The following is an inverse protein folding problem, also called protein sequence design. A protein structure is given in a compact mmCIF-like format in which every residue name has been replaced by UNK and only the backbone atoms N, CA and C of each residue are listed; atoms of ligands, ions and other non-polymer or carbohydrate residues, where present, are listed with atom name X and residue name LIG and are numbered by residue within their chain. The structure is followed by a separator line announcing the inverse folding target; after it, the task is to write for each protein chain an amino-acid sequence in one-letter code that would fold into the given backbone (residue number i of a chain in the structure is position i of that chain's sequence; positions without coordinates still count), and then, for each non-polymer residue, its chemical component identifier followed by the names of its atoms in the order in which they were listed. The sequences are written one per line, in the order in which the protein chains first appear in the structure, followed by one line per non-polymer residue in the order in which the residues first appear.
data_IF_956610336369
#
_entry.id   IF_956610336369
#
_cell.length_a   1.000
_cell.length_b   1.000
_cell.length_c   1.000
_cell.angle_alpha   90.00
_cell.angle_beta   90.00
_cell.angle_gamma   90.00
#
_symmetry.space_group_name_H-M   'P 1'
#
loop_
_entity.id
_entity.type
_entity.pdbx_description
1 polymer ?
#
# COMPACT_ATOMS: atom_id res chain seq x y z
N UNK A 1 -23.15 -21.33 16.25
CA UNK A 1 -22.29 -22.51 15.81
C UNK A 1 -21.56 -22.48 16.57
N UNK A 2 -20.99 -23.05 17.59
CA UNK A 2 -20.16 -23.44 18.70
C UNK A 2 -18.54 -23.82 17.73
N UNK A 3 -18.01 -23.03 17.93
CA UNK A 3 -16.86 -22.87 17.24
C UNK A 3 -15.97 -24.14 17.67
N UNK A 4 -14.88 -24.98 17.48
CA UNK A 4 -13.89 -26.26 17.31
C UNK A 4 -13.39 -25.47 18.97
N UNK A 5 -13.10 -26.54 20.15
CA UNK A 5 -11.98 -26.46 21.30
C UNK A 5 -10.85 -25.90 20.85
N UNK A 6 -10.42 -26.05 19.87
CA UNK A 6 -9.11 -25.05 19.68
C UNK A 6 -9.06 -23.39 19.08
N UNK A 7 -9.94 -23.00 18.93
CA UNK A 7 -10.58 -21.68 18.56
C UNK A 7 -10.94 -21.11 19.66
N UNK A 8 -11.90 -21.68 21.01
CA UNK A 8 -12.30 -20.93 22.09
C UNK A 8 -10.36 -20.99 22.76
N UNK A 9 -9.49 -21.95 22.40
CA UNK A 9 -8.17 -21.27 23.23
C UNK A 9 -7.76 -20.57 22.65
N UNK A 10 -7.65 -20.72 21.06
CA UNK A 10 -7.09 -18.91 20.22
C UNK A 10 -7.46 -18.03 20.46
N UNK A 11 -9.11 -18.24 20.80
CA UNK A 11 -9.42 -16.84 21.26
C UNK A 11 -8.97 -16.22 22.59
N UNK A 12 -8.93 -17.19 24.00
CA UNK A 12 -8.42 -17.04 24.74
C UNK A 12 -7.21 -16.71 25.12
N UNK A 13 -6.15 -16.63 23.96
CA UNK A 13 -4.51 -16.13 23.85
C UNK A 13 -4.77 -14.84 22.87
N UNK A 14 -5.61 -14.68 22.46
CA UNK A 14 -6.07 -13.31 21.41
C UNK A 14 -5.01 -13.98 20.13
N UNK A 15 -5.57 -15.13 19.54
CA UNK A 15 -4.64 -15.17 18.60
C UNK A 15 -5.83 -15.65 17.73
N UNK A 16 -5.40 -15.32 16.25
CA UNK A 16 -5.90 -14.97 14.73
C UNK A 16 -5.08 -16.13 14.08
N UNK A 17 -5.71 -17.51 14.16
CA UNK A 17 -5.27 -18.52 12.77
C UNK A 17 -5.07 -17.76 11.39
N UNK A 18 -6.68 -17.55 10.95
CA UNK A 18 -6.59 -17.10 9.91
C UNK A 18 -6.23 -15.82 9.41
N UNK A 19 -5.96 -14.95 10.29
CA UNK A 19 -5.62 -13.19 10.41
C UNK A 19 -3.82 -13.75 10.17
N UNK A 20 -3.21 -14.81 10.63
CA UNK A 20 -1.91 -14.86 10.67
C UNK A 20 -1.60 -15.65 8.89
N UNK A 21 -2.43 -16.42 8.83
CA UNK A 21 -2.07 -17.14 7.20
C UNK A 21 -2.69 -15.67 6.18
N UNK A 22 -3.44 -15.28 6.61
CA UNK A 22 -4.17 -13.98 5.91
C UNK A 22 -2.94 -13.11 5.46
N UNK A 23 -2.07 -12.39 6.66
CA UNK A 23 -1.31 -12.11 6.38
C UNK A 23 0.35 -12.44 5.84
N UNK A 24 0.66 -13.69 5.97
CA UNK A 24 2.00 -14.44 4.80
C UNK A 24 1.29 -14.49 3.49
N UNK A 25 -0.10 -14.60 3.12
CA UNK A 25 -0.23 -14.87 1.72
C UNK A 25 -0.25 -13.25 1.29
N UNK A 26 -0.70 -12.22 2.02
CA UNK A 26 -0.38 -11.39 1.75
C UNK A 26 0.93 -10.08 1.52
N UNK A 27 1.87 -11.22 1.99
CA UNK A 27 3.59 -10.70 2.42
C UNK A 27 4.05 -11.60 0.83
N UNK A 28 3.25 -12.58 0.72
CA UNK A 28 3.74 -13.50 -0.62
C UNK A 28 3.29 -12.49 -1.83
N UNK A 29 2.23 -12.68 -2.14
CA UNK A 29 1.86 -11.34 -2.89
C UNK A 29 2.38 -10.16 -3.01
N UNK A 30 2.63 -9.76 -2.24
CA UNK A 30 3.95 -7.98 -2.07
C UNK A 30 4.79 -8.36 -2.87
N UNK A 31 5.37 -9.69 -1.87
CA UNK A 31 6.41 -10.02 -2.77
C UNK A 31 6.59 -10.07 -4.31
N UNK A 32 5.91 -10.89 -5.11
CA UNK A 32 5.32 -11.75 -6.04
C UNK A 32 5.58 -10.34 -7.13
N UNK A 33 4.56 -9.27 -6.51
CA UNK A 33 4.07 -8.34 -7.46
C UNK A 33 5.00 -7.47 -7.34
N UNK A 34 5.98 -7.00 -6.70
CA UNK A 34 7.55 -6.10 -6.04
C UNK A 34 8.74 -6.88 -6.96
N UNK A 35 8.66 -8.01 -7.37
CA UNK A 35 9.74 -8.87 -7.77
C UNK A 35 9.31 -8.20 -9.40
N UNK A 36 7.92 -8.33 -10.20
CA UNK A 36 7.75 -8.65 -10.92
C UNK A 36 7.87 -6.87 -11.73
N UNK A 37 7.56 -5.99 -10.80
CA UNK A 37 7.85 -4.54 -11.09
C UNK A 37 8.92 -3.91 -11.11
N UNK A 38 10.33 -5.02 -10.18
CA UNK A 38 11.65 -4.86 -10.28
C UNK A 38 11.82 -4.80 -11.82
N UNK A 39 11.65 -6.34 -12.16
CA UNK A 39 12.24 -6.81 -13.51
C UNK A 39 11.53 -5.93 -14.56
N UNK A 40 10.67 -5.25 -14.81
CA UNK A 40 10.12 -4.71 -15.94
C UNK A 40 10.85 -3.15 -15.96
N UNK A 41 11.09 -2.70 -14.87
CA UNK A 41 11.80 -1.28 -14.54
C UNK A 41 13.28 -1.71 -14.83
N UNK A 42 13.87 -3.15 -14.71
CA UNK A 42 15.26 -3.19 -15.12
C UNK A 42 15.56 -3.84 -16.54
N UNK A 43 14.46 -4.27 -16.98
CA UNK A 43 14.17 -4.27 -18.53
C UNK A 43 14.72 -3.36 -18.98
N UNK A 44 13.35 -2.06 -18.58
CA UNK A 44 13.46 -0.91 -19.25
C UNK A 44 14.88 0.48 -19.92
N UNK A 45 15.63 -0.40 -17.91
CA UNK A 45 16.85 0.31 -17.81
C UNK A 45 17.92 -0.79 -19.07
N UNK A 46 18.21 -1.68 -19.21
CA UNK A 46 18.76 -2.79 -20.00
C UNK A 46 18.35 -2.27 -21.33
N UNK A 47 17.11 -2.45 -21.54
CA UNK A 47 16.85 -2.28 -23.18
C UNK A 47 17.44 -0.73 -23.89
N UNK A 48 17.65 0.19 -23.10
CA UNK A 48 17.60 1.91 -23.42
C UNK A 48 16.13 2.03 -24.07
N UNK A 49 16.41 2.96 -24.77
CA UNK A 49 15.67 3.95 -25.80
C UNK A 49 14.66 2.81 -26.61
N UNK A 50 13.57 2.33 -26.52
CA UNK A 50 12.81 1.41 -27.64
C UNK A 50 11.16 2.32 -27.66
N UNK A 51 11.18 1.84 -28.70
CA UNK A 51 9.67 1.82 -29.20
C UNK A 51 8.13 1.72 -28.89
N UNK A 52 7.34 2.57 -28.71
CA UNK A 52 6.07 2.32 -27.77
C UNK A 52 5.62 0.77 -27.99
N UNK A 53 5.95 0.01 -29.39
CA UNK A 53 5.60 -1.69 -29.83
C UNK A 53 6.18 -2.21 -28.94
N UNK A 54 7.63 -2.00 -28.61
CA UNK A 54 8.49 -2.58 -28.02
C UNK A 54 8.37 -2.98 -26.41
N UNK A 55 8.03 -1.67 -25.74
CA UNK A 55 7.28 -1.13 -25.02
C UNK A 55 7.02 -2.25 -24.31
N UNK A 56 5.40 -2.38 -25.02
CA UNK A 56 4.05 -2.96 -25.29
C UNK A 56 4.51 -4.26 -25.62
N UNK A 57 4.95 -4.64 -25.83
CA UNK A 57 5.61 -6.15 -26.39
C UNK A 57 5.83 -7.01 -24.77
N UNK A 58 7.25 -6.27 -24.60
CA UNK A 58 7.75 -6.39 -22.90
C UNK A 58 6.85 -6.47 -22.26
N UNK A 59 5.93 -5.36 -21.96
CA UNK A 59 4.55 -5.41 -21.14
C UNK A 59 3.86 -6.66 -20.88
N UNK A 60 3.39 -6.89 -22.00
CA UNK A 60 2.94 -8.37 -22.88
C UNK A 60 3.84 -9.21 -22.06
N UNK A 61 4.82 -9.35 -22.54
CA UNK A 61 5.70 -10.57 -22.38
C UNK A 61 5.73 -11.12 -20.69
N UNK A 62 5.98 -9.99 -19.60
CA UNK A 62 6.10 -9.66 -18.20
C UNK A 62 4.60 -10.47 -17.63
N UNK A 63 4.03 -10.37 -17.82
CA UNK A 63 2.65 -10.39 -17.44
C UNK A 63 2.22 -12.10 -17.90
N UNK A 64 2.50 -12.27 -18.90
CA UNK A 64 1.93 -13.63 -19.54
C UNK A 64 3.25 -14.35 -18.56
N UNK A 65 4.29 -14.11 -17.99
CA UNK A 65 5.24 -15.16 -17.07
C UNK A 65 4.42 -14.93 -15.78
N UNK A 66 4.21 -13.76 -15.49
CA UNK A 66 3.39 -13.72 -14.20
C UNK A 66 2.05 -14.36 -14.06
N UNK A 67 1.79 -14.34 -14.60
CA UNK A 67 0.11 -14.87 -14.90
C UNK A 67 0.40 -16.98 -14.93
N UNK A 68 1.55 -17.46 -15.30
CA UNK A 68 2.20 -18.45 -15.94
C UNK A 68 2.82 -18.89 -14.12
N UNK A 69 2.91 -17.68 -13.65
CA UNK A 69 3.99 -18.14 -11.75
C UNK A 69 2.54 -18.15 -10.85
N UNK A 70 1.54 -17.41 -10.93
CA UNK A 70 0.41 -16.57 -10.43
C UNK A 70 -0.58 -18.08 -9.71
N UNK A 71 -0.92 -18.55 -10.43
CA UNK A 71 -1.93 -19.61 -10.50
C UNK A 71 -1.55 -20.98 -9.92
N UNK A 72 -0.12 -21.24 -10.07
CA UNK A 72 0.43 -22.69 -9.54
C UNK A 72 0.65 -21.88 -8.07
N UNK A 73 1.11 -21.14 -8.06
CA UNK A 73 1.51 -20.30 -6.63
C UNK A 73 0.38 -20.10 -6.23
N UNK A 74 -1.20 -19.94 -6.23
CA UNK A 74 -2.11 -19.22 -5.32
C UNK A 74 -2.79 -20.36 -4.90
N UNK A 75 -2.59 -21.90 -6.49
CA UNK A 75 -3.17 -23.00 -6.39
C UNK A 75 -2.56 -23.65 -4.74
N UNK A 76 -0.61 -23.90 -4.77
CA UNK A 76 -0.22 -24.17 -3.50
C UNK A 76 -0.22 -23.42 -2.46
N UNK A 77 -0.73 -22.16 -2.39
CA UNK A 77 -0.75 -21.31 -1.54
C UNK A 77 -2.29 -21.39 -0.71
N UNK A 78 -2.87 -21.92 -1.56
CA UNK A 78 -4.70 -22.27 -0.86
C UNK A 78 -4.51 -23.63 -0.32
N UNK A 79 -3.54 -24.72 -0.91
CA UNK A 79 -3.38 -25.80 -0.53
C UNK A 79 -2.63 -25.76 1.02
N UNK A 80 -1.68 -25.48 0.90
CA UNK A 80 -0.70 -24.58 2.27
C UNK A 80 -1.69 -24.22 3.34
N UNK A 81 -2.94 -23.58 3.01
CA UNK A 81 -3.76 -22.45 4.29
C UNK A 81 -4.80 -23.76 4.57
N UNK A 82 -5.40 -24.49 3.85
CA UNK A 82 -6.35 -25.47 3.88
C UNK A 82 -5.15 -26.48 4.78
N UNK A 83 -4.21 -26.48 4.91
CA UNK A 83 -3.27 -27.74 5.74
C UNK A 83 -2.81 -26.90 6.65
N UNK A 84 -2.35 -25.73 7.26
CA UNK A 84 -2.48 -25.25 8.29
C UNK A 84 -3.11 -25.38 9.22
N UNK A 85 -4.83 -24.55 8.93
CA UNK A 85 -5.77 -24.51 9.39
C UNK A 85 -6.27 -26.08 9.59
N UNK A 86 -5.89 -26.93 9.07
CA UNK A 86 -6.07 -28.55 9.68
C UNK A 86 -4.68 -29.06 10.40
N UNK A 87 -4.08 -29.07 10.47
CA UNK A 87 -2.84 -29.87 11.30
C UNK A 87 -2.24 -28.90 12.28
N UNK A 88 -1.60 -27.39 12.03
CA UNK A 88 -1.31 -26.31 12.83
C UNK A 88 -1.85 -26.15 14.00
N UNK A 89 -3.36 -25.53 13.34
CA UNK A 89 -3.77 -24.44 14.09
C UNK A 89 -5.40 -25.05 14.27
N UNK A 90 -4.56 -26.67 14.98
CA UNK A 90 -5.36 -27.51 15.91
C UNK A 90 -4.80 -27.88 16.84
N UNK A 91 -5.65 -27.55 18.33
CA UNK A 91 -5.18 -28.01 19.71
C UNK A 91 -5.81 -30.00 19.56
N UNK A 92 -4.67 -30.99 19.66
CA UNK A 92 -5.15 -32.08 19.71
C UNK A 92 -6.07 -32.52 21.08
N UNK A 93 -6.89 -33.79 21.13
CA UNK A 93 -7.92 -33.83 21.83
C UNK A 93 -7.57 -34.07 23.09
N UNK A 94 -7.99 -33.60 24.23
CA UNK A 94 -7.50 -34.13 25.64
C UNK A 94 -6.68 -32.83 26.10
N UNK A 95 -5.99 -31.52 25.16
CA UNK A 95 -5.84 -30.60 25.62
C UNK A 95 -6.48 -29.67 26.25
N UNK A 96 -6.60 -28.98 27.30
CA UNK A 96 -7.38 -28.03 28.00
C UNK A 96 -6.10 -26.75 27.90
N UNK A 97 -6.77 -25.43 28.31
CA UNK A 97 -6.19 -24.14 29.24
C UNK A 97 -6.26 -25.06 30.70
N UNK A 98 -5.37 -24.86 31.48
CA UNK A 98 -5.61 -24.73 32.53
C UNK A 98 -6.75 -24.01 33.37
N UNK A 99 -7.51 -23.99 33.93
CA UNK A 99 -8.68 -23.11 34.61
C UNK A 99 -7.85 -22.16 35.01
N UNK A 100 -8.32 -21.09 34.26
CA UNK A 100 -8.07 -19.52 35.75
C UNK A 100 -8.62 -19.26 36.63
N UNK A 101 -9.57 -20.56 36.54
CA UNK A 101 -10.52 -20.61 37.85
C UNK A 101 -9.88 -20.98 39.38
N UNK A 102 -9.00 -21.73 39.20
CA UNK A 102 -8.21 -21.97 40.55
C UNK A 102 -7.19 -21.00 40.73
N UNK A 103 -6.81 -20.53 41.70
CA UNK A 103 -6.12 -20.35 42.61
C UNK A 103 -5.05 -21.70 42.88
N UNK A 104 -4.16 -21.60 41.64
CA UNK A 104 -3.18 -22.82 41.50
C UNK A 104 -1.68 -21.83 42.57
N UNK A 105 -1.96 -22.57 43.48
CA UNK A 105 -0.65 -22.27 44.55
C UNK A 105 0.33 -22.64 43.86
N UNK A 106 1.07 -21.71 42.97
CA UNK A 106 2.16 -22.03 42.34
C UNK A 106 2.93 -20.51 43.20
N UNK A 107 3.53 -21.11 44.03
CA UNK A 107 4.44 -20.65 45.33
C UNK A 107 4.95 -19.26 45.09
N UNK A 108 4.11 -18.44 44.72
CA UNK A 108 5.10 -16.58 44.81
C UNK A 108 4.89 -15.84 46.23
N UNK A 109 5.41 -15.55 46.59
CA UNK A 109 5.02 -14.37 47.59
C UNK A 109 4.14 -13.87 47.17
N UNK A 110 2.87 -13.53 47.80
CA UNK A 110 1.80 -12.38 47.28
C UNK A 110 2.01 -11.13 48.39
N UNK A 111 2.82 -10.84 49.08
CA UNK A 111 3.53 -9.60 49.12
C UNK A 111 4.45 -9.02 48.49
N UNK A 112 4.99 -9.62 47.14
CA UNK A 112 5.93 -8.99 45.75
C UNK A 112 5.14 -8.41 45.30
N UNK A 113 3.51 -9.24 44.40
CA UNK A 113 3.00 -8.96 43.25
C UNK A 113 2.15 -7.64 42.89
N UNK A 114 2.06 -6.98 44.62
CA UNK A 114 1.05 -6.07 44.59
C UNK A 114 1.98 -4.37 43.83
N UNK A 115 3.37 -4.51 43.90
CA UNK A 115 3.94 -2.97 43.80
C UNK A 115 3.87 -3.51 41.77
N UNK A 116 4.29 -4.89 41.21
CA UNK A 116 4.47 -4.74 40.11
C UNK A 116 3.23 -4.50 39.18
N UNK A 117 1.72 -4.76 40.03
CA UNK A 117 0.55 -3.86 39.17
C UNK A 117 0.36 -2.91 39.03
N UNK A 118 1.05 -1.99 39.87
CA UNK A 118 0.73 -0.54 40.12
C UNK A 118 1.93 -0.27 38.88
N UNK A 119 2.86 -0.56 38.83
CA UNK A 119 3.99 -0.56 37.89
C UNK A 119 3.17 -0.39 36.77
N UNK A 120 2.89 -1.47 36.25
CA UNK A 120 2.06 -2.33 34.95
C UNK A 120 0.74 -1.60 34.31
N UNK A 121 0.09 -0.91 35.56
CA UNK A 121 -0.86 0.24 35.18
C UNK A 121 -0.73 1.65 34.78
N UNK A 122 0.89 2.18 35.40
CA UNK A 122 1.23 2.83 34.92
C UNK A 122 1.93 2.92 33.87
N UNK A 123 2.67 2.39 33.60
CA UNK A 123 2.94 1.92 31.65
C UNK A 123 1.99 1.71 30.85
N UNK A 124 0.82 1.12 31.19
CA UNK A 124 -0.27 0.91 30.42
C UNK A 124 -1.15 2.70 30.61
N UNK A 125 -1.49 3.31 31.43
CA UNK A 125 -1.46 4.51 31.03
C UNK A 125 -1.20 5.69 30.30
N UNK A 126 0.59 5.47 30.34
CA UNK A 126 1.36 6.39 29.70
C UNK A 126 1.51 5.71 28.11
N UNK A 127 1.18 4.12 27.94
CA UNK A 127 0.80 3.93 26.60
C UNK A 127 0.06 4.75 26.20
N UNK A 128 -1.11 4.29 26.91
CA UNK A 128 -2.86 5.39 26.79
C UNK A 128 -2.69 6.41 25.91
N UNK A 129 -2.18 7.55 26.45
CA UNK A 129 -1.79 8.89 26.61
C UNK A 129 -0.72 9.11 25.39
N UNK A 130 0.30 8.35 24.95
CA UNK A 130 0.76 8.39 23.96
C UNK A 130 0.30 8.04 22.56
N UNK A 131 -0.90 7.17 23.10
CA UNK A 131 -2.22 6.40 21.41
C UNK A 131 -2.80 7.86 21.56
N UNK A 132 -3.61 8.28 22.22
CA UNK A 132 -4.42 9.60 21.94
C UNK A 132 -3.69 10.52 21.50
N UNK A 133 -2.11 10.88 22.03
CA UNK A 133 -1.53 12.09 21.32
C UNK A 133 -1.03 11.73 19.92
N UNK A 134 -0.79 10.68 19.70
CA UNK A 134 -0.31 9.92 18.22
C UNK A 134 -1.59 9.91 16.94
N UNK A 135 -2.61 9.78 17.86
CA UNK A 135 -3.90 9.54 17.50
C UNK A 135 -3.99 10.96 17.17
N UNK A 136 -4.45 12.09 17.73
CA UNK A 136 -4.31 13.53 17.52
C UNK A 136 -3.60 14.12 15.93
N UNK A 137 -2.15 13.84 16.40
CA UNK A 137 -1.18 14.15 15.80
C UNK A 137 -1.40 13.12 14.28
N UNK A 138 -1.83 12.23 14.55
CA UNK A 138 -2.41 11.88 13.22
C UNK A 138 -3.63 12.06 12.09
N UNK A 139 -4.18 12.63 13.15
CA UNK A 139 -5.55 12.93 12.46
C UNK A 139 -5.28 14.44 11.84
N UNK A 140 -4.39 15.35 12.79
CA UNK A 140 -3.74 16.81 12.45
C UNK A 140 -2.85 16.67 10.89
N UNK A 141 -2.12 15.67 10.50
CA UNK A 141 -1.17 15.60 9.75
C UNK A 141 -2.65 15.27 9.01
N UNK A 142 -3.29 14.35 8.63
CA UNK A 142 -4.18 13.69 7.27
C UNK A 142 -5.04 15.22 7.16
N UNK A 143 -5.67 16.22 7.81
CA UNK A 143 -6.30 17.33 7.39
C UNK A 143 -5.19 18.13 6.86
N UNK A 144 -3.67 18.19 7.00
CA UNK A 144 -2.66 19.16 6.33
C UNK A 144 -2.83 18.07 4.97
N UNK A 145 -2.80 17.15 4.75
CA UNK A 145 -2.42 16.43 3.49
C UNK A 145 -3.53 16.23 2.55
N UNK A 146 -5.06 16.61 3.11
CA UNK A 146 -5.72 17.00 2.53
C UNK A 146 -6.04 18.36 1.98
N UNK A 147 -5.27 19.36 2.37
CA UNK A 147 -4.97 21.10 2.04
C UNK A 147 -4.17 20.80 1.20
N UNK A 148 -2.99 20.14 1.45
CA UNK A 148 -1.86 20.01 0.14
C UNK A 148 -2.45 19.56 -0.99
N UNK A 149 -3.13 18.61 -0.64
CA UNK A 149 -3.95 17.85 -1.89
C UNK A 149 -4.62 18.76 -2.64
N UNK A 150 -5.63 19.22 -2.01
CA UNK A 150 -6.51 20.43 -2.88
C UNK A 150 -5.28 21.67 -3.57
N UNK A 151 -4.64 22.11 -2.75
CA UNK A 151 -3.91 22.71 -3.33
C UNK A 151 -3.33 22.66 -4.83
N UNK A 152 -2.70 21.28 -4.70
CA UNK A 152 -1.92 20.55 -5.61
C UNK A 152 -2.97 20.92 -6.66
N UNK A 153 -4.14 20.09 -6.27
CA UNK A 153 -5.14 20.26 -7.71
C UNK A 153 -5.61 21.56 -8.00
N UNK A 154 -5.46 22.51 -7.45
CA UNK A 154 -5.83 23.96 -7.66
C UNK A 154 -4.62 24.21 -9.11
N UNK A 155 -3.57 24.20 -8.08
CA UNK A 155 -1.63 24.45 -9.05
C UNK A 155 -2.10 23.38 -10.45
N UNK A 156 -2.53 22.41 -10.58
CA UNK A 156 -2.14 21.82 -11.95
C UNK A 156 -3.37 22.44 -12.82
N UNK A 157 -4.57 22.45 -11.79
CA UNK A 157 -5.21 22.94 -13.33
C UNK A 157 -5.33 24.43 -13.96
N UNK A 158 -4.67 25.33 -12.86
CA UNK A 158 -4.21 26.75 -13.32
C UNK A 158 -3.17 26.87 -14.29
N UNK A 159 -2.24 25.49 -13.56
CA UNK A 159 -1.19 25.22 -14.83
C UNK A 159 -1.37 25.08 -16.51
N UNK A 160 -2.19 23.64 -16.28
CA UNK A 160 -2.94 23.49 -17.52
C UNK A 160 -3.59 24.74 -18.68
N UNK A 161 -4.36 25.66 -17.43
CA UNK A 161 -5.54 26.85 -17.82
C UNK A 161 -4.13 28.02 -18.56
N UNK A 162 -3.51 27.80 -17.66
CA UNK A 162 -2.10 28.62 -18.79
C UNK A 162 -1.61 28.28 -19.73
N UNK A 163 -0.85 27.10 -19.55
CA UNK A 163 -0.49 26.41 -20.83
C UNK A 163 -0.92 26.21 -22.18
N UNK A 164 -2.78 26.15 -21.79
CA UNK A 164 -4.05 26.48 -23.24
C UNK A 164 -4.40 27.77 -23.41
N UNK A 165 -4.07 28.77 -22.55
CA UNK A 165 -4.22 29.89 -22.91
C UNK A 165 -2.95 30.60 -23.88
N UNK A 166 -1.85 29.95 -23.63
CA UNK A 166 -0.68 30.54 -24.04
C UNK A 166 -0.57 29.39 -25.52
N UNK A 167 -0.86 28.53 -25.81
CA UNK A 167 -1.40 27.72 -26.99
C UNK A 167 -1.67 28.27 -28.04
N UNK A 168 -2.45 29.31 -28.41
CA UNK A 168 -2.65 30.11 -29.60
C UNK A 168 -1.81 31.25 -30.05
N UNK A 169 -0.48 31.23 -28.99
CA UNK A 169 0.42 32.35 -29.20
C UNK A 169 1.80 31.29 -29.91
N UNK A 170 1.65 30.24 -29.17
CA UNK A 170 2.88 29.53 -29.89
C UNK A 170 2.51 28.87 -31.54
N UNK A 171 0.92 28.60 -31.35
CA UNK A 171 0.68 28.15 -32.82
C UNK A 171 0.63 29.51 -34.40
N UNK A 172 0.54 30.87 -33.35
CA UNK A 172 0.46 31.56 -34.28
C UNK A 172 1.70 32.22 -33.88
N UNK A 173 2.56 32.09 -35.03
CA UNK A 173 4.29 33.15 -34.68
C UNK A 173 3.63 34.59 -34.87
N UNK A 174 4.13 35.20 -33.37
CA UNK A 174 3.97 36.43 -33.46
C UNK A 174 4.30 37.60 -34.06
N UNK A 175 5.41 36.59 -34.91
CA UNK A 175 6.17 37.64 -36.45
C UNK A 175 5.64 37.66 -37.53
N UNK A 176 4.60 36.64 -37.64
CA UNK A 176 3.17 37.18 -38.88
C UNK A 176 1.98 38.18 -38.78
N UNK A 177 1.93 37.84 -37.49
CA UNK A 177 1.20 38.95 -37.01
C UNK A 177 1.34 40.61 -36.52
N UNK A 178 2.27 41.09 -36.09
CA UNK A 178 3.23 42.17 -35.94
C UNK A 178 3.55 42.99 -37.39
N UNK A 179 3.83 41.56 -38.20
CA UNK A 179 4.56 42.38 -39.61
C UNK A 179 3.03 43.01 -40.42
N UNK A 180 2.24 44.20 -39.85
CA UNK A 180 1.78 44.41 -40.42
C UNK A 180 1.93 45.00 -42.27
N UNK A 181 1.01 44.73 -43.40
CA UNK A 181 1.21 44.62 -45.19
C UNK A 181 1.95 46.64 -45.14
N UNK A 182 3.15 46.17 -45.37
CA UNK A 182 4.02 47.23 -45.72
C UNK A 182 4.08 47.37 -47.20
N UNK A 183 3.68 48.28 -48.47
CA UNK A 183 3.72 48.10 -49.40
C UNK A 183 4.36 47.55 -50.40
N UNK A 184 3.54 47.17 -51.49
CA UNK A 184 4.61 47.29 -52.97
C UNK A 184 3.64 47.40 -53.71
N UNK A 185 3.57 49.04 -54.25
CA UNK A 185 2.72 49.03 -55.53
C UNK A 185 3.58 50.49 -56.14
N UNK A 186 4.60 49.95 -56.70
CA UNK A 186 5.26 50.70 -57.91
C UNK A 186 5.87 50.21 -58.35
N UNK A 187 6.00 50.18 -59.78
CA UNK A 187 5.51 50.58 -61.42
C UNK A 187 6.05 49.54 -62.61
N UNK A 188 5.06 49.69 -63.35
CA UNK A 188 5.98 49.81 -64.69
C UNK A 188 4.55 49.64 -66.09
N UNK A 189 4.74 50.62 -66.39
CA UNK A 189 4.02 50.54 -68.12
C UNK A 189 3.88 52.14 -68.44
N UNK A 190 5.00 52.82 -68.90
CA UNK A 190 5.00 53.23 -70.07
C UNK A 190 6.25 53.32 -70.81
N UNK A 191 6.66 52.97 -72.30
CA UNK A 191 6.25 53.71 -73.28
C UNK A 191 6.22 52.15 -74.15
#
# INVERSE_FOLDING_TARGET
MEGSESEKIFDSLNLNPQLFINEILNAVDDMVNGAFEFYQQQARVSLGEISKEQSDELTKGISSIRNMIQEPLDERLALWEKYCLRHYFVVPDGFSLPNTDSSSNCFMDEDALCDDDAEFDKQLHSLREKLLLVGKESTDLQSELNVLKKQSTLSNTFAESVTEALQPFEQNSVDDMLRGPTDAKQRNACI
#
